data_IF_207301193777
#
_entry.id   IF_207301193777
#
_cell.length_a   1.000
_cell.length_b   1.000
_cell.length_c   1.000
_cell.angle_alpha   90.00
_cell.angle_beta   90.00
_cell.angle_gamma   90.00
#
_symmetry.space_group_name_H-M   'P 1'
#
loop_
_entity.id
_entity.type
_entity.pdbx_description
1 polymer ?
#
# COMPACT_ATOMS: atom_id res chain seq x y z
N UNK A 1 -53.21 12.11 6.06
CA UNK A 1 -52.00 11.36 6.77
C UNK A 1 -51.70 10.17 6.64
N UNK A 2 -51.94 9.28 5.58
CA UNK A 2 -51.42 8.06 5.60
C UNK A 2 -50.63 7.28 4.68
N UNK A 3 -50.60 8.07 3.93
CA UNK A 3 -50.27 7.44 2.28
C UNK A 3 -48.28 7.58 2.68
N UNK A 4 -47.70 8.11 3.23
CA UNK A 4 -46.25 8.42 3.62
C UNK A 4 -45.87 7.47 4.79
N UNK A 5 -46.49 6.83 5.30
CA UNK A 5 -45.76 5.74 5.99
C UNK A 5 -45.99 4.52 5.41
N UNK A 6 -46.54 4.05 4.15
CA UNK A 6 -46.75 2.90 3.49
C UNK A 6 -44.85 2.97 2.51
N UNK A 7 -44.92 4.26 1.87
CA UNK A 7 -43.60 4.13 1.18
C UNK A 7 -42.58 4.01 2.07
N UNK A 8 -42.65 4.79 2.91
CA UNK A 8 -41.53 4.02 3.74
C UNK A 8 -41.17 2.83 3.90
N UNK A 9 -42.34 2.04 4.62
CA UNK A 9 -42.29 0.52 5.44
C UNK A 9 -41.82 -0.64 3.90
N UNK A 10 -42.46 0.25 2.61
CA UNK A 10 -41.80 -0.78 1.00
C UNK A 10 -40.24 -0.28 1.05
N UNK A 11 -39.88 0.75 1.23
CA UNK A 11 -38.68 1.05 0.71
C UNK A 11 -37.97 0.62 1.66
N UNK A 12 -38.03 0.00 3.01
CA UNK A 12 -37.32 -0.18 3.76
C UNK A 12 -37.32 -2.19 4.20
N UNK A 13 -38.55 -2.69 3.03
CA UNK A 13 -38.85 -3.81 3.16
C UNK A 13 -37.51 -4.42 1.55
N UNK A 14 -37.24 -3.22 1.09
CA UNK A 14 -36.80 -3.57 -0.15
C UNK A 14 -35.38 -3.87 0.12
N UNK A 15 -34.84 -2.43 1.04
CA UNK A 15 -33.34 -2.51 1.46
C UNK A 15 -32.81 -3.56 2.09
N UNK A 16 -33.73 -3.57 2.97
CA UNK A 16 -33.34 -4.83 3.84
C UNK A 16 -32.78 -6.41 2.61
N UNK A 17 -33.57 -6.60 2.06
CA UNK A 17 -33.48 -7.62 1.30
C UNK A 17 -32.86 -7.65 0.57
N UNK A 18 -32.22 -6.38 -0.16
CA UNK A 18 -30.94 -6.44 -1.23
C UNK A 18 -29.88 -7.36 -0.14
N UNK A 19 -29.47 -5.79 1.08
CA UNK A 19 -28.43 -6.20 1.89
C UNK A 19 -28.24 -7.07 2.24
N UNK A 20 -29.35 -8.05 2.49
CA UNK A 20 -29.28 -9.80 3.21
C UNK A 20 -28.67 -10.35 1.79
N UNK A 21 -29.66 -10.37 0.68
CA UNK A 21 -28.50 -11.25 -0.30
C UNK A 21 -27.05 -10.61 -1.19
N UNK A 22 -26.63 -9.47 -0.83
CA UNK A 22 -25.30 -9.21 -0.44
C UNK A 22 -24.56 -9.83 0.34
N UNK A 23 -24.58 -9.77 1.44
CA UNK A 23 -23.89 -10.45 2.13
C UNK A 23 -23.59 -11.90 2.42
N UNK A 24 -25.02 -12.77 1.59
CA UNK A 24 -24.89 -14.16 1.37
C UNK A 24 -23.85 -14.02 0.35
N UNK A 25 -24.08 -13.60 -0.22
CA UNK A 25 -23.00 -13.46 -1.96
C UNK A 25 -21.62 -13.39 -1.73
N UNK A 26 -20.90 -12.82 -0.15
CA UNK A 26 -19.51 -12.79 0.03
C UNK A 26 -19.40 -13.72 1.28
N UNK A 27 -19.98 -14.52 1.89
CA UNK A 27 -19.89 -15.79 2.77
C UNK A 27 -19.29 -16.86 1.85
N UNK A 28 -19.87 -16.76 0.71
CA UNK A 28 -20.03 -18.11 -0.17
C UNK A 28 -18.05 -17.86 -0.87
N UNK A 29 -17.63 -17.18 -0.75
CA UNK A 29 -16.29 -16.68 -1.52
C UNK A 29 -15.10 -16.60 -0.43
N UNK A 30 -15.03 -17.28 0.95
CA UNK A 30 -14.18 -17.21 1.37
C UNK A 30 -13.92 -18.70 1.33
N UNK A 31 -14.33 -19.43 1.52
CA UNK A 31 -14.10 -21.09 1.32
C UNK A 31 -13.47 -21.53 0.52
N UNK A 32 -13.40 -21.04 -0.90
CA UNK A 32 -12.56 -21.74 -2.12
C UNK A 32 -11.06 -20.96 -2.01
N UNK A 33 -10.63 -19.85 -1.06
CA UNK A 33 -9.29 -19.24 -0.92
C UNK A 33 -8.26 -19.99 -0.42
N UNK A 34 -9.23 -21.16 1.05
CA UNK A 34 -8.06 -21.80 1.58
C UNK A 34 -8.06 -23.03 0.95
N UNK A 35 -8.32 -23.50 0.00
CA UNK A 35 -8.23 -24.74 -0.41
C UNK A 35 -7.09 -24.42 -1.47
N UNK A 36 -6.99 -23.69 -2.07
CA UNK A 36 -5.77 -23.31 -3.40
C UNK A 36 -3.91 -23.27 -2.34
N UNK A 37 -4.47 -22.74 -1.55
CA UNK A 37 -2.89 -22.72 -0.56
C UNK A 37 -2.25 -23.98 0.13
N UNK A 38 -3.08 -24.88 0.17
CA UNK A 38 -2.54 -26.29 0.59
C UNK A 38 -2.05 -27.30 -0.79
N UNK A 39 -2.05 -26.87 -2.09
CA UNK A 39 -1.31 -27.79 -2.96
C UNK A 39 -0.20 -27.19 -3.65
N UNK A 40 0.28 -26.01 -2.92
CA UNK A 40 1.44 -25.12 -3.27
C UNK A 40 2.50 -25.19 -2.08
N UNK A 41 2.94 -26.27 -1.77
CA UNK A 41 4.24 -25.97 -0.57
C UNK A 41 4.18 -26.98 0.44
N UNK A 42 4.86 -28.04 0.05
CA UNK A 42 5.92 -28.04 0.37
C UNK A 42 7.21 -28.85 -0.48
N UNK A 43 8.12 -27.82 -1.11
CA UNK A 43 9.13 -27.88 -1.44
C UNK A 43 10.22 -27.07 -0.62
N UNK A 44 10.12 -26.96 0.72
CA UNK A 44 10.76 -26.77 1.87
C UNK A 44 11.90 -27.89 2.03
N UNK A 45 12.99 -27.73 0.71
CA UNK A 45 13.98 -28.80 0.91
C UNK A 45 15.26 -28.21 2.05
N UNK A 46 14.72 -28.19 2.78
CA UNK A 46 16.32 -28.64 3.87
C UNK A 46 17.32 -29.41 3.37
N UNK A 47 18.53 -29.10 3.28
CA UNK A 47 19.70 -28.65 3.17
C UNK A 47 20.42 -30.46 2.65
N UNK A 48 21.15 -30.48 1.72
CA UNK A 48 22.29 -31.32 1.61
C UNK A 48 23.26 -30.83 0.54
N UNK A 49 24.09 -29.88 0.93
CA UNK A 49 25.65 -30.20 0.29
C UNK A 49 26.12 -30.50 -1.19
N UNK A 50 26.59 -29.95 -1.93
CA UNK A 50 27.92 -29.80 -2.68
C UNK A 50 28.16 -28.92 -4.06
N UNK A 51 28.43 -28.54 -4.21
CA UNK A 51 29.41 -28.05 -5.18
C UNK A 51 28.68 -27.63 -6.33
N UNK A 52 28.35 -26.22 -6.92
CA UNK A 52 29.60 -25.74 -7.94
C UNK A 52 29.28 -24.43 -8.49
N UNK A 53 29.94 -23.37 -8.43
CA UNK A 53 30.69 -22.13 -9.25
C UNK A 53 29.07 -21.07 -10.22
N UNK A 54 28.89 -20.47 -10.16
CA UNK A 54 29.61 -19.12 -9.20
C UNK A 54 28.81 -17.49 -9.96
N UNK A 55 29.00 -16.71 -9.05
CA UNK A 55 29.38 -15.51 -9.14
C UNK A 55 28.25 -14.59 -9.61
N UNK A 56 27.10 -14.23 -8.96
CA UNK A 56 26.84 -12.61 -8.49
C UNK A 56 25.98 -12.06 -7.61
N UNK A 57 26.89 -11.29 -6.73
CA UNK A 57 26.39 -10.47 -5.86
C UNK A 57 25.02 -9.66 -5.53
N UNK A 58 24.33 -10.61 -4.89
CA UNK A 58 23.05 -9.55 -4.64
C UNK A 58 23.38 -9.45 -3.33
N UNK A 59 23.61 -8.22 -2.47
CA UNK A 59 23.40 -8.46 -1.38
C UNK A 59 22.46 -8.31 -0.33
N UNK A 60 22.25 -9.50 0.17
CA UNK A 60 21.72 -10.21 1.16
C UNK A 60 21.23 -9.26 2.17
N UNK A 61 20.35 -8.23 1.81
CA UNK A 61 20.61 -7.35 2.78
C UNK A 61 19.63 -7.75 3.84
N UNK A 62 20.23 -7.81 5.34
CA UNK A 62 19.36 -8.44 6.61
C UNK A 62 18.24 -7.91 6.07
N UNK A 63 17.32 -8.48 6.03
CA UNK A 63 15.70 -7.96 6.67
C UNK A 63 15.60 -7.98 8.19
N UNK A 64 15.52 -6.15 8.69
CA UNK A 64 15.35 -6.47 10.19
C UNK A 64 13.83 -7.21 10.09
N UNK A 65 13.62 -7.55 11.72
CA UNK A 65 12.99 -8.82 12.14
C UNK A 65 11.59 -7.86 12.33
N UNK A 66 11.08 -6.27 12.06
CA UNK A 66 10.83 -5.49 12.65
C UNK A 66 9.91 -4.77 10.99
N UNK A 67 10.16 -5.67 10.00
CA UNK A 67 9.59 -4.61 8.55
C UNK A 67 8.11 -4.78 8.83
N UNK A 68 6.94 -3.49 8.17
CA UNK A 68 6.29 -3.69 8.48
C UNK A 68 5.89 -2.78 6.68
N UNK A 69 4.88 -2.96 6.47
CA UNK A 69 3.94 -2.52 5.25
C UNK A 69 2.84 -1.61 5.02
N UNK A 70 3.44 -0.32 4.28
CA UNK A 70 2.70 0.76 4.47
C UNK A 70 2.39 1.45 3.08
N UNK A 71 0.89 1.86 3.41
CA UNK A 71 0.33 1.85 1.97
C UNK A 71 -0.47 3.80 2.02
N UNK A 72 0.23 4.35 0.66
CA UNK A 72 0.06 5.57 0.40
C UNK A 72 0.58 6.36 -0.43
N UNK A 73 0.23 7.58 -0.26
CA UNK A 73 1.16 8.60 -1.27
C UNK A 73 2.02 9.01 -1.35
N UNK A 74 3.44 8.90 -2.14
CA UNK A 74 4.82 9.52 -1.51
C UNK A 74 4.56 10.75 -2.07
N UNK A 75 4.93 11.48 -1.67
CA UNK A 75 4.99 13.75 -1.93
C UNK A 75 6.43 13.67 -0.99
N UNK A 76 6.56 14.91 -0.69
CA UNK A 76 7.01 15.76 0.55
C UNK A 76 6.86 16.63 1.36
N UNK A 77 7.31 16.31 2.85
CA UNK A 77 7.26 16.77 3.96
C UNK A 77 6.64 18.69 3.69
N UNK A 78 6.89 18.79 2.55
CA UNK A 78 6.61 20.41 3.06
C UNK A 78 5.30 21.02 2.63
N UNK A 79 4.92 20.26 1.20
CA UNK A 79 3.66 20.39 0.45
C UNK A 79 2.50 19.59 1.21
N UNK A 80 3.04 18.67 1.97
CA UNK A 80 1.98 17.27 1.89
C UNK A 80 0.99 16.74 1.38
N UNK A 81 1.37 16.63 0.36
CA UNK A 81 -0.09 16.42 -0.94
C UNK A 81 -1.16 17.29 -1.37
N UNK A 82 -0.17 18.58 -0.66
CA UNK A 82 -1.15 19.90 -1.46
C UNK A 82 -0.37 20.18 -2.68
N UNK A 83 -1.86 20.23 -3.76
CA UNK A 83 -0.86 20.36 -5.29
C UNK A 83 -1.11 21.58 -5.35
N UNK A 84 -0.47 22.46 -5.87
CA UNK A 84 -0.40 24.13 -6.38
C UNK A 84 -0.91 24.46 -7.56
N UNK A 85 -2.53 24.62 -7.99
CA UNK A 85 -2.96 24.80 -9.05
C UNK A 85 -2.02 25.57 -10.05
N UNK A 86 -1.59 26.55 -10.04
CA UNK A 86 -1.11 27.14 -10.54
C UNK A 86 0.53 26.79 -11.13
N UNK A 87 0.87 25.87 -10.49
CA UNK A 87 2.32 25.35 -10.72
C UNK A 87 2.60 24.32 -11.85
N UNK A 88 1.72 24.32 -12.79
CA UNK A 88 1.92 23.42 -14.00
C UNK A 88 2.87 22.29 -14.03
N UNK A 89 2.89 21.59 -12.87
CA UNK A 89 3.58 20.60 -12.77
C UNK A 89 2.75 19.80 -12.30
N UNK A 90 3.55 18.23 -12.97
CA UNK A 90 2.80 16.80 -11.86
C UNK A 90 3.27 16.76 -11.10
N UNK A 91 1.97 16.21 -10.17
CA UNK A 91 2.46 15.54 -8.63
C UNK A 91 4.10 14.76 -8.31
N UNK A 92 4.36 14.30 -9.43
CA UNK A 92 5.98 13.76 -9.17
C UNK A 92 6.83 15.07 -9.31
N UNK A 93 6.60 16.01 -10.18
CA UNK A 93 7.70 17.14 -10.35
C UNK A 93 7.41 18.02 -9.55
N UNK A 94 6.37 18.34 -8.84
CA UNK A 94 5.99 18.85 -7.67
C UNK A 94 6.63 18.36 -6.36
N UNK A 95 6.86 16.66 -6.18
CA UNK A 95 7.18 16.38 -4.67
C UNK A 95 8.85 16.56 -4.91
N UNK A 96 9.36 16.01 -6.28
CA UNK A 96 11.08 16.23 -6.51
C UNK A 96 11.43 17.55 -6.62
N UNK A 97 11.03 18.40 -6.90
CA UNK A 97 11.24 19.80 -6.75
C UNK A 97 11.21 20.20 -5.24
N UNK A 98 10.55 20.49 -4.78
CA UNK A 98 10.64 20.26 -3.13
C UNK A 98 11.72 19.45 -2.44
N UNK A 99 11.84 18.35 -2.99
CA UNK A 99 12.97 17.43 -2.18
C UNK A 99 14.31 18.20 -2.54
N UNK A 100 14.47 18.78 -4.30
CA UNK A 100 15.71 19.57 -4.56
C UNK A 100 15.49 20.34 -3.30
N UNK A 101 14.66 21.61 -2.96
CA UNK A 101 15.01 22.47 -2.47
C UNK A 101 15.20 22.35 -0.57
N UNK A 102 15.48 21.08 -0.37
CA UNK A 102 15.48 20.72 1.37
C UNK A 102 14.67 19.78 1.82
N UNK A 103 13.37 19.55 1.30
CA UNK A 103 12.34 18.81 1.67
C UNK A 103 12.80 17.51 1.70
N UNK A 104 11.90 16.75 2.90
CA UNK A 104 12.40 15.12 2.85
C UNK A 104 11.12 14.55 1.79
N UNK A 105 11.41 13.25 1.68
CA UNK A 105 9.91 12.73 0.96
C UNK A 105 8.78 12.31 1.82
N UNK A 106 8.11 11.79 1.86
CA UNK A 106 6.69 11.49 3.07
C UNK A 106 5.96 10.76 2.28
N UNK A 107 5.18 9.86 2.96
CA UNK A 107 4.04 9.10 2.81
C UNK A 107 3.00 9.59 3.74
N UNK A 108 2.01 10.00 2.84
CA UNK A 108 0.96 10.24 3.24
C UNK A 108 0.11 8.99 3.67
N UNK A 109 -0.33 8.60 4.22
CA UNK A 109 -1.29 7.53 4.99
C UNK A 109 -2.42 7.69 5.47
N UNK A 110 -3.54 8.07 4.83
CA UNK A 110 -4.74 8.85 5.19
C UNK A 110 -4.45 10.08 6.22
N UNK A 111 -4.83 10.30 7.71
CA UNK A 111 -4.08 11.51 8.06
C UNK A 111 -2.68 11.29 8.20
N UNK A 112 -2.28 10.19 8.72
CA UNK A 112 -0.66 10.24 9.02
C UNK A 112 0.34 10.52 7.84
N UNK A 113 1.28 11.20 8.28
CA UNK A 113 2.59 11.59 7.43
C UNK A 113 3.29 10.92 7.91
N UNK A 114 4.14 10.57 7.24
CA UNK A 114 5.76 9.49 7.69
C UNK A 114 6.45 10.15 6.77
N UNK A 115 7.93 10.34 7.26
CA UNK A 115 8.84 10.58 6.61
C UNK A 115 9.78 9.48 6.18
N UNK A 116 10.46 9.48 5.06
CA UNK A 116 10.58 8.44 4.36
C UNK A 116 11.99 8.17 3.85
N UNK A 117 13.09 7.41 4.15
CA UNK A 117 14.79 7.35 4.35
C UNK A 117 14.63 6.17 3.39
N UNK A 118 15.12 6.13 1.73
CA UNK A 118 15.73 4.82 1.05
C UNK A 118 16.47 5.22 0.30
N UNK A 119 16.68 4.49 -0.96
CA UNK A 119 16.87 4.89 -2.29
C UNK A 119 16.37 6.34 -2.83
N UNK A 120 17.18 7.14 -2.78
CA UNK A 120 16.85 8.23 -3.17
C UNK A 120 15.98 8.45 -4.90
N UNK A 121 16.13 7.45 -5.15
CA UNK A 121 15.95 7.66 -7.02
C UNK A 121 14.78 6.39 -7.10
N UNK A 122 14.51 5.72 -6.52
CA UNK A 122 13.16 4.94 -6.42
C UNK A 122 12.44 6.03 -5.53
N UNK A 123 12.52 6.64 -4.62
CA UNK A 123 11.82 7.04 -3.71
C UNK A 123 11.24 8.65 -4.59
N UNK A 124 12.29 8.90 -5.80
CA UNK A 124 11.99 10.00 -6.97
C UNK A 124 10.93 9.45 -8.12
N UNK A 125 11.10 7.95 -8.04
CA UNK A 125 10.63 7.48 -8.98
C UNK A 125 9.09 7.50 -8.61
N UNK A 126 8.92 6.93 -7.59
CA UNK A 126 7.70 6.62 -6.90
C UNK A 126 6.60 8.06 -6.15
N UNK A 127 7.25 8.78 -6.87
CA UNK A 127 6.87 10.49 -6.06
C UNK A 127 5.62 10.93 -6.88
N UNK A 128 4.60 11.23 -6.71
CA UNK A 128 2.80 11.34 -6.92
C UNK A 128 2.44 10.17 -6.66
N UNK A 129 2.97 8.92 -7.03
CA UNK A 129 2.34 7.58 -6.98
C UNK A 129 1.69 7.12 -5.74
N UNK A 130 0.35 6.60 -5.62
CA UNK A 130 -0.31 5.81 -4.77
C UNK A 130 1.21 4.29 -4.49
N UNK A 131 1.31 4.15 -4.12
CA UNK A 131 2.31 2.46 -3.42
C UNK A 131 1.84 1.94 -2.22
N UNK A 132 2.22 0.59 -2.27
CA UNK A 132 2.16 -0.52 -1.11
C UNK A 132 3.95 -0.03 -0.91
N UNK A 133 4.78 0.22 0.08
CA UNK A 133 6.05 -0.40 0.32
C UNK A 133 6.19 -0.92 1.95
N UNK A 134 7.18 -1.26 1.70
CA UNK A 134 7.66 -2.41 2.73
C UNK A 134 8.84 -1.30 4.03
N UNK A 135 8.75 -1.12 4.85
CA UNK A 135 10.07 -0.72 5.62
C UNK A 135 9.78 -0.77 7.81
N UNK A 136 11.18 0.20 8.13
CA UNK A 136 11.08 0.02 9.27
C UNK A 136 10.62 1.16 10.42
N UNK A 137 9.38 1.11 10.30
CA UNK A 137 9.08 2.57 11.34
C UNK A 137 10.11 2.66 12.50
N UNK A 138 10.66 3.72 12.81
CA UNK A 138 11.64 4.32 13.34
C UNK A 138 11.10 6.04 14.20
N UNK A 139 10.27 5.93 15.25
CA UNK A 139 9.61 7.32 15.21
C UNK A 139 8.58 7.49 14.23
N UNK A 140 8.78 8.64 13.77
CA UNK A 140 7.84 9.33 12.43
C UNK A 140 8.42 8.68 10.71
N UNK A 141 9.54 8.07 11.30
CA UNK A 141 10.48 7.69 10.26
C UNK A 141 10.11 6.70 9.66
N UNK A 142 10.02 6.14 8.27
CA UNK A 142 9.97 4.49 7.47
C UNK A 142 10.74 4.53 6.80
N UNK A 143 11.97 3.47 7.65
CA UNK A 143 13.10 3.46 6.38
C UNK A 143 12.94 2.02 5.02
N UNK A 144 12.75 2.97 4.26
CA UNK A 144 12.22 1.80 3.01
C UNK A 144 12.78 1.09 2.76
N UNK A 145 12.53 -0.14 2.45
CA UNK A 145 13.37 -2.13 2.07
C UNK A 145 12.81 -2.09 0.77
N UNK A 146 11.37 -1.61 0.41
CA UNK A 146 10.91 -2.05 -0.98
C UNK A 146 9.63 -1.57 -1.33
N UNK A 147 9.45 -0.66 -2.59
CA UNK A 147 8.61 -0.13 -2.95
C UNK A 147 7.62 -0.74 -3.93
N UNK A 148 6.58 -0.92 -4.10
CA UNK A 148 5.74 -1.11 -4.61
C UNK A 148 4.34 -0.28 -5.35
N UNK A 149 4.78 -0.25 -6.91
CA UNK A 149 3.77 0.88 -7.39
C UNK A 149 2.21 0.06 -7.61
N UNK A 150 1.19 0.89 -7.20
CA UNK A 150 -0.42 0.29 -7.31
C UNK A 150 -0.77 1.68 -8.13
N UNK A 151 -0.76 1.19 -9.43
CA UNK A 151 -1.47 1.72 -10.42
C UNK A 151 -2.84 2.43 -10.35
#
# INVERSE_FOLDING_TARGET
>A
MKRSSFALLSFCLTVGLVVALGMAILFASVTLAFAVARTLSPVIDKSSKADAAMVAAETEQAVPANVQTFGGLITDDHCGARHDMGSNKSPAECANACVHNGAKYALVAGETVYSLQGDAQELARASGLRVTLNGVLTGDTIQVTSIAANP
#
